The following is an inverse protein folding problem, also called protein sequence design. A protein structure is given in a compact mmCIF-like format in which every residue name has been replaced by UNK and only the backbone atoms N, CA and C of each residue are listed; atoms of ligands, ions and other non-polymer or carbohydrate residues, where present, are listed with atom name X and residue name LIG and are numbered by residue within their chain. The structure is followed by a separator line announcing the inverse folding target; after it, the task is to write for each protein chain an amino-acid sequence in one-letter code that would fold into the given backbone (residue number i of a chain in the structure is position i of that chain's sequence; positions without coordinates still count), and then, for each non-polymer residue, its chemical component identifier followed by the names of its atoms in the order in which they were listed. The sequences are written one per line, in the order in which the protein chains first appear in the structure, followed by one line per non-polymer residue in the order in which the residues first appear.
data_IF_635301312543
#
_entry.id   IF_635301312543
#
_cell.length_a   1.000
_cell.length_b   1.000
_cell.length_c   1.000
_cell.angle_alpha   90.00
_cell.angle_beta   90.00
_cell.angle_gamma   90.00
#
_symmetry.space_group_name_H-M   'P 1'
#
loop_
_entity.id
_entity.type
_entity.pdbx_description
1 polymer ?
#
# COMPACT_ATOMS: atom_id res chain seq x y z
N UNK A 1 12.18 -19.71 7.83
CA UNK A 1 10.98 -19.03 7.54
C UNK A 1 10.26 -18.57 6.31
N UNK A 2 9.14 -19.25 6.33
CA UNK A 2 8.48 -19.05 4.44
C UNK A 2 7.88 -17.52 4.54
N UNK A 3 7.99 -16.90 3.77
CA UNK A 3 6.87 -15.64 3.49
C UNK A 3 6.53 -15.85 2.16
N UNK A 4 5.06 -15.11 2.21
CA UNK A 4 4.60 -15.33 0.64
C UNK A 4 5.00 -13.73 -0.15
N UNK A 5 5.75 -13.87 -1.10
CA UNK A 5 5.79 -12.57 -2.16
C UNK A 5 4.44 -11.56 -2.14
N UNK A 6 4.53 -10.37 -1.66
CA UNK A 6 3.55 -9.50 -1.85
C UNK A 6 2.64 -9.12 -3.09
N UNK A 7 3.15 -9.62 -4.66
CA UNK A 7 3.43 -9.03 -5.71
C UNK A 7 2.51 -10.23 -6.34
N UNK A 8 3.29 -11.30 -6.32
CA UNK A 8 2.85 -12.96 -7.19
C UNK A 8 2.18 -13.99 -5.87
N UNK A 9 2.20 -13.94 -4.66
CA UNK A 9 2.09 -14.65 -3.54
C UNK A 9 2.89 -15.85 -3.50
N UNK A 10 3.70 -15.98 -4.91
CA UNK A 10 4.46 -17.19 -4.19
C UNK A 10 5.12 -17.11 -2.97
N UNK A 11 5.31 -18.47 -2.52
CA UNK A 11 6.08 -18.71 -1.52
C UNK A 11 7.62 -18.64 -1.15
N UNK A 12 8.28 -17.98 -0.47
CA UNK A 12 9.71 -18.09 -0.69
C UNK A 12 10.14 -18.37 0.96
N UNK A 13 11.59 -18.95 0.77
CA UNK A 13 12.38 -18.95 2.21
C UNK A 13 12.76 -17.84 2.33
N UNK A 14 12.88 -17.07 3.47
CA UNK A 14 13.42 -15.68 4.05
C UNK A 14 14.88 -15.58 3.84
N UNK A 15 16.07 -16.82 3.99
CA UNK A 15 16.96 -16.88 4.32
C UNK A 15 17.50 -16.94 2.69
N UNK A 16 17.59 -17.26 2.40
CA UNK A 16 17.61 -17.40 0.49
C UNK A 16 17.21 -16.52 -0.55
N UNK A 17 16.35 -15.88 0.26
CA UNK A 17 15.33 -14.53 -1.04
C UNK A 17 16.33 -13.05 -0.95
N UNK A 18 17.16 -13.36 -1.97
CA UNK A 18 17.65 -11.99 -2.19
C UNK A 18 16.98 -10.23 -2.11
N UNK A 19 15.71 -10.50 -2.91
CA UNK A 19 14.81 -9.53 -3.31
C UNK A 19 14.25 -9.70 -2.12
N UNK A 20 13.69 -10.07 -0.80
CA UNK A 20 13.04 -9.99 0.22
C UNK A 20 12.06 -8.98 -0.10
N UNK A 21 10.76 -9.17 0.98
CA UNK A 21 10.09 -9.83 0.80
C UNK A 21 9.75 -10.61 -0.95
N UNK A 22 9.92 -10.23 -1.53
CA UNK A 22 9.45 -10.29 -3.25
C UNK A 22 10.35 -12.13 -3.68
N UNK A 23 9.86 -12.52 -4.80
CA UNK A 23 10.32 -13.71 -4.70
C UNK A 23 11.44 -13.40 -6.17
N UNK A 24 11.48 -12.36 -6.72
CA UNK A 24 12.51 -11.87 -8.16
C UNK A 24 12.42 -10.08 -8.33
N UNK A 25 13.33 -9.78 -8.31
CA UNK A 25 13.48 -8.10 -8.63
C UNK A 25 12.43 -7.56 -9.67
N UNK A 26 11.72 -8.41 -10.60
CA UNK A 26 10.38 -8.15 -11.61
C UNK A 26 9.97 -8.11 -10.49
N UNK A 27 9.43 -8.97 -9.43
CA UNK A 27 8.29 -8.69 -8.41
C UNK A 27 8.04 -7.26 -7.72
N UNK A 28 9.85 -6.89 -7.32
CA UNK A 28 10.07 -5.61 -6.39
C UNK A 28 9.75 -5.10 -7.28
N UNK A 29 9.83 -4.49 -8.66
CA UNK A 29 9.89 -3.52 -9.82
C UNK A 29 8.27 -3.25 -9.98
N UNK A 30 7.25 -4.39 -10.20
CA UNK A 30 5.91 -4.25 -10.12
C UNK A 30 5.55 -3.43 -8.83
N UNK A 31 5.93 -3.73 -7.36
CA UNK A 31 5.43 -3.14 -6.79
C UNK A 31 5.53 -1.32 -6.60
N UNK A 32 7.02 -1.41 -7.23
CA UNK A 32 7.28 -0.11 -6.85
C UNK A 32 6.23 0.82 -7.94
N UNK A 33 6.23 0.22 -8.92
CA UNK A 33 5.05 0.75 -10.53
C UNK A 33 3.90 0.86 -9.72
N UNK A 34 3.13 0.38 -9.08
CA UNK A 34 2.12 0.02 -8.02
C UNK A 34 1.85 1.56 -7.12
N UNK A 35 2.75 1.57 -6.55
CA UNK A 35 3.06 2.48 -5.91
C UNK A 35 3.34 4.37 -6.27
N UNK A 36 4.03 4.34 -7.75
CA UNK A 36 4.16 5.35 -8.48
C UNK A 36 2.86 5.66 -8.74
N UNK A 37 2.18 4.83 -9.59
CA UNK A 37 0.99 5.03 -10.51
C UNK A 37 -0.59 5.54 -9.47
N UNK A 38 -0.16 5.20 -8.18
CA UNK A 38 -1.74 5.51 -7.19
C UNK A 38 -2.30 5.20 -6.67
N UNK A 39 -2.02 3.31 -7.64
CA UNK A 39 -3.57 2.56 -7.29
C UNK A 39 -3.32 1.46 -5.71
N UNK A 40 -2.48 2.51 -5.04
CA UNK A 40 -2.55 2.02 -3.34
C UNK A 40 -3.22 3.81 -2.93
N UNK A 41 -4.81 3.37 -2.96
CA UNK A 41 -5.56 3.96 -1.72
C UNK A 41 -5.50 3.33 -1.21
N UNK A 42 -5.97 4.41 0.39
CA UNK A 42 -6.16 3.76 1.69
C UNK A 42 -7.38 4.16 1.55
N UNK A 43 -8.51 3.63 1.76
CA UNK A 43 -10.24 4.10 2.10
C UNK A 43 -9.84 4.92 3.27
N UNK A 44 -10.76 5.79 3.22
CA UNK A 44 -10.38 6.54 4.68
C UNK A 44 -12.03 6.36 4.89
N UNK A 45 -12.12 6.05 6.30
CA UNK A 45 -13.71 5.47 6.97
C UNK A 45 -14.73 6.80 6.49
N UNK A 46 -14.21 8.35 6.85
CA UNK A 46 -14.85 9.02 6.52
C UNK A 46 -13.73 10.04 6.12
N UNK A 47 -14.48 10.13 4.71
CA UNK A 47 -13.63 11.41 3.81
C UNK A 47 -14.80 12.99 4.43
N UNK A 48 -13.72 13.32 5.48
CA UNK A 48 -14.12 14.62 6.21
C UNK A 48 -14.33 15.57 4.98
N UNK A 49 -15.34 16.41 4.57
CA UNK A 49 -16.07 16.98 3.83
C UNK A 49 -15.34 18.75 4.13
N UNK A 50 -14.08 18.82 4.22
CA UNK A 50 -13.63 20.08 5.11
C UNK A 50 -14.49 21.37 4.24
N UNK A 51 -14.95 21.22 3.62
CA UNK A 51 -16.19 22.49 3.27
C UNK A 51 -17.23 22.23 4.20
N UNK A 52 -17.78 20.96 4.94
CA UNK A 52 -18.95 21.39 5.68
C UNK A 52 -18.29 21.76 6.87
N UNK A 53 -17.35 21.47 7.20
CA UNK A 53 -16.88 21.86 8.42
C UNK A 53 -16.23 23.63 8.42
N UNK A 54 -16.33 24.62 7.53
CA UNK A 54 -16.73 25.84 7.91
C UNK A 54 -17.86 26.60 7.90
N UNK A 55 -18.91 26.16 7.97
CA UNK A 55 -20.50 26.38 8.50
C UNK A 55 -20.77 26.11 10.28
N UNK A 56 -20.13 25.75 10.52
CA UNK A 56 -20.49 25.18 11.96
C UNK A 56 -20.18 25.62 13.30
N UNK A 57 -19.13 26.58 12.67
CA UNK A 57 -18.34 27.61 14.27
C UNK A 57 -19.44 28.79 13.89
N UNK A 58 -20.82 29.50 13.65
CA UNK A 58 -21.14 30.49 13.98
C UNK A 58 -21.51 30.46 15.56
N UNK A 59 -20.70 31.69 16.58
CA UNK A 59 -21.06 31.93 17.61
C UNK A 59 -22.28 31.28 17.96
N UNK A 60 -22.83 30.25 19.15
CA UNK A 60 -23.46 30.56 20.95
C UNK A 60 -22.84 30.18 21.93
#
# INVERSE_FOLDING_TARGET
MNVKCPTCKKEIEWEDAVYRPFCSERCKMIDLGTWANEQYSMPTEDAIDFEQMSENEEVH
#
